data_IF_804948825046
#
_entry.id   IF_804948825046
#
_cell.length_a   1.000
_cell.length_b   1.000
_cell.length_c   1.000
_cell.angle_alpha   90.00
_cell.angle_beta   90.00
_cell.angle_gamma   90.00
#
_symmetry.space_group_name_H-M   'P 1'
#
loop_
_entity.id
_entity.type
_entity.pdbx_description
1 polymer ?
#
# COMPACT_ATOMS: atom_id res chain seq x y z
N UNK A 1 11.05 5.21 22.73
CA UNK A 1 9.82 5.61 22.68
C UNK A 1 9.43 5.81 21.07
N UNK A 2 8.41 5.04 21.43
CA UNK A 2 7.75 4.91 19.16
C UNK A 2 6.39 5.46 19.39
N UNK A 3 6.72 6.29 18.49
CA UNK A 3 5.11 7.00 18.65
C UNK A 3 3.99 6.15 18.15
N UNK A 4 3.22 5.88 18.43
CA UNK A 4 1.38 5.26 17.32
C UNK A 4 1.23 6.49 17.30
N UNK A 5 1.43 6.01 15.84
CA UNK A 5 0.89 6.82 14.51
C UNK A 5 -0.27 6.13 14.59
N UNK A 6 -1.30 6.85 15.33
CA UNK A 6 -3.03 6.94 15.57
C UNK A 6 -3.33 6.07 13.70
N UNK A 7 -3.73 5.36 13.12
CA UNK A 7 -4.34 5.52 11.99
C UNK A 7 -6.07 5.92 11.78
N UNK A 8 -6.19 5.99 12.71
CA UNK A 8 -7.49 6.42 12.70
C UNK A 8 -8.38 7.57 12.12
N UNK A 9 -7.66 8.11 11.88
CA UNK A 9 -7.63 9.84 10.99
C UNK A 9 -7.53 9.64 9.66
N UNK A 10 -7.01 8.55 9.08
CA UNK A 10 -7.01 8.39 7.82
C UNK A 10 -8.08 8.09 6.75
N UNK A 11 -8.40 8.73 6.08
CA UNK A 11 -9.67 8.64 5.36
C UNK A 11 -9.47 7.79 4.11
N UNK A 12 -9.02 7.04 4.17
CA UNK A 12 -8.61 5.89 3.17
C UNK A 12 -8.41 4.36 3.87
N UNK A 13 -8.57 3.09 2.98
CA UNK A 13 -8.01 1.88 3.79
C UNK A 13 -6.45 1.22 3.52
N UNK A 14 -6.05 1.49 4.99
CA UNK A 14 -4.37 0.59 5.08
C UNK A 14 -4.64 -0.47 5.09
N UNK A 15 -3.88 -1.27 3.99
CA UNK A 15 -3.60 -2.45 4.03
C UNK A 15 -1.99 -2.87 4.29
N UNK A 16 -1.81 -3.65 4.86
CA UNK A 16 -0.64 -4.30 5.43
C UNK A 16 -0.16 -5.71 4.95
N UNK A 17 0.90 -5.85 4.52
CA UNK A 17 1.81 -7.48 3.76
C UNK A 17 3.12 -7.47 4.80
N UNK A 18 3.54 -8.92 5.61
CA UNK A 18 4.57 -8.95 5.77
C UNK A 18 4.56 -10.34 6.13
N UNK A 19 5.89 -10.85 6.74
CA UNK A 19 6.31 -12.09 7.14
C UNK A 19 6.22 -11.98 8.63
N UNK A 20 5.96 -10.92 9.07
CA UNK A 20 5.54 -10.93 10.90
C UNK A 20 3.94 -11.46 11.04
N UNK A 21 3.63 -11.77 11.99
CA UNK A 21 2.24 -12.07 12.28
C UNK A 21 1.14 -10.98 12.10
N UNK A 22 0.05 -10.87 12.14
CA UNK A 22 -0.43 -9.74 12.49
C UNK A 22 -0.30 -9.04 14.03
N UNK A 23 -0.02 -9.92 15.15
CA UNK A 23 0.23 -9.17 16.38
C UNK A 23 1.79 -8.94 16.65
N UNK A 24 2.84 -9.36 15.77
CA UNK A 24 4.25 -8.71 15.45
C UNK A 24 3.87 -7.60 15.51
N UNK A 25 3.15 -6.92 14.08
CA UNK A 25 3.54 -5.94 13.41
C UNK A 25 3.16 -4.65 13.96
N UNK A 26 3.98 -3.37 14.11
CA UNK A 26 3.77 -2.48 14.90
C UNK A 26 2.87 -1.20 14.07
N UNK A 27 2.68 -1.51 13.36
CA UNK A 27 0.96 -1.23 12.54
C UNK A 27 0.18 -2.29 12.69
N UNK A 28 -1.72 -1.76 12.92
CA UNK A 28 -2.06 -2.74 12.96
C UNK A 28 -3.32 -1.97 11.44
N UNK A 29 -3.24 -2.89 10.46
CA UNK A 29 -3.97 -2.38 9.61
C UNK A 29 -5.11 -3.01 9.15
N UNK A 30 -6.12 -2.56 8.78
CA UNK A 30 -7.45 -3.24 9.03
C UNK A 30 -7.92 -4.25 7.89
N UNK A 31 -6.94 -4.39 7.11
CA UNK A 31 -6.64 -5.80 6.16
C UNK A 31 -5.00 -6.43 6.53
N UNK A 32 -4.94 -6.89 6.82
CA UNK A 32 -3.44 -7.99 6.51
C UNK A 32 -3.35 -9.39 6.43
N UNK A 33 -2.25 -9.31 5.43
CA UNK A 33 -2.05 -10.45 4.63
C UNK A 33 -0.57 -10.76 5.57
N UNK A 34 -0.82 -12.24 6.05
CA UNK A 34 0.04 -12.74 6.47
C UNK A 34 1.07 -13.64 5.18
N UNK A 35 2.43 -13.10 4.88
CA UNK A 35 2.84 -14.02 4.29
C UNK A 35 3.42 -15.26 4.97
N UNK A 36 3.72 -16.32 4.75
CA UNK A 36 4.27 -17.11 4.87
C UNK A 36 5.96 -17.32 5.12
N UNK A 37 6.81 -17.33 5.72
CA UNK A 37 8.33 -17.42 5.76
C UNK A 37 8.27 -18.28 4.22
N UNK A 38 9.11 -18.12 3.61
CA UNK A 38 9.25 -19.02 2.19
C UNK A 38 11.16 -18.83 2.11
N UNK A 39 11.68 -20.00 2.02
CA UNK A 39 13.23 -19.82 2.13
C UNK A 39 14.06 -19.12 0.95
N UNK A 40 13.21 -19.07 0.01
CA UNK A 40 13.51 -18.64 -1.41
C UNK A 40 13.41 -17.25 -1.16
N UNK A 41 12.40 -16.65 -0.19
CA UNK A 41 12.39 -14.89 -0.31
C UNK A 41 13.42 -14.66 0.63
N UNK A 42 13.72 -15.12 2.02
CA UNK A 42 14.75 -14.93 3.04
C UNK A 42 15.97 -14.61 2.08
N UNK A 43 16.32 -15.82 1.32
CA UNK A 43 17.75 -15.68 0.69
C UNK A 43 17.52 -15.16 -0.29
N UNK A 44 16.51 -14.19 -0.61
CA UNK A 44 16.81 -13.00 -2.05
C UNK A 44 15.66 -12.13 -1.66
N UNK A 45 15.79 -10.78 -1.24
CA UNK A 45 14.63 -10.02 -0.08
C UNK A 45 13.92 -9.43 -2.03
N UNK A 46 15.18 -8.92 -2.78
CA UNK A 46 14.19 -8.57 -4.02
C UNK A 46 13.35 -9.33 -4.53
N UNK A 47 13.45 -10.16 -4.70
CA UNK A 47 12.18 -11.36 -5.22
C UNK A 47 11.09 -11.07 -4.15
N UNK A 48 11.63 -11.03 -3.35
CA UNK A 48 10.41 -10.90 -2.15
C UNK A 48 9.85 -9.24 -2.19
N UNK A 49 10.69 -8.52 -2.76
CA UNK A 49 9.86 -7.12 -2.99
C UNK A 49 9.11 -6.89 -4.28
N UNK A 50 9.49 -7.74 -4.75
CA UNK A 50 8.68 -8.29 -6.21
C UNK A 50 7.63 -8.48 -6.34
N UNK A 51 7.29 -9.55 -5.67
CA UNK A 51 6.49 -10.63 -4.80
C UNK A 51 5.30 -9.79 -4.51
N UNK A 52 5.49 -8.65 -3.60
CA UNK A 52 4.95 -7.87 -2.14
C UNK A 52 4.15 -7.25 -3.36
N UNK A 53 4.75 -6.23 -3.88
CA UNK A 53 4.41 -5.21 -4.63
C UNK A 53 3.36 -5.38 -5.95
N UNK A 54 3.73 -6.82 -6.58
CA UNK A 54 2.55 -7.51 -7.06
C UNK A 54 1.15 -7.85 -6.24
N UNK A 55 1.53 -8.53 -5.45
CA UNK A 55 0.02 -9.18 -4.74
C UNK A 55 -0.95 -7.52 -4.30
N UNK A 56 0.02 -6.52 -3.45
CA UNK A 56 -0.19 -5.20 -3.35
C UNK A 56 -1.10 -4.48 -4.70
N UNK A 57 -0.66 -4.60 -5.94
CA UNK A 57 -0.84 -4.34 -7.04
C UNK A 57 -2.41 -4.57 -7.54
N UNK A 58 -2.30 -6.04 -7.45
CA UNK A 58 -3.63 -6.80 -7.74
C UNK A 58 -4.61 -6.56 -6.25
N UNK A 59 -4.06 -6.45 -5.71
CA UNK A 59 -5.47 -6.03 -4.47
C UNK A 59 -5.96 -4.87 -4.59
N UNK A 60 -5.11 -3.73 -4.91
CA UNK A 60 -5.54 -2.57 -5.27
C UNK A 60 -6.76 -2.24 -6.29
N UNK A 61 -6.17 -3.13 -7.16
CA UNK A 61 -7.34 -3.21 -8.77
C UNK A 61 -8.24 -3.87 -8.23
N UNK A 62 -8.42 -4.95 -7.63
CA UNK A 62 -9.30 -5.61 -7.26
C UNK A 62 -10.41 -4.53 -6.12
N UNK A 63 -9.88 -3.88 -5.47
CA UNK A 63 -10.92 -2.41 -4.40
C UNK A 63 -11.24 -1.57 -5.38
N UNK A 64 -10.33 -1.10 -5.99
CA UNK A 64 -11.23 -0.18 -7.03
C UNK A 64 -12.27 -0.92 -7.78
N UNK A 65 -12.25 -1.80 -8.65
CA UNK A 65 -13.11 -2.59 -9.48
C UNK A 65 -14.22 -2.61 -8.26
N UNK A 66 -14.39 -3.40 -7.22
CA UNK A 66 -15.15 -3.80 -6.56
C UNK A 66 -16.14 -2.66 -5.94
N UNK A 67 -15.43 -1.26 -5.40
CA UNK A 67 -15.78 0.03 -4.77
C UNK A 67 -16.13 0.62 -6.79
N UNK A 68 -16.46 -0.22 -7.95
CA UNK A 68 -16.85 0.95 -8.86
C UNK A 68 -16.18 2.51 -9.21
N UNK A 69 -15.27 2.19 -8.71
CA UNK A 69 -13.72 3.24 -9.08
C UNK A 69 -12.84 2.58 -10.50
N UNK A 70 -12.67 3.18 -11.36
CA UNK A 70 -11.94 2.80 -12.67
C UNK A 70 -10.17 2.25 -12.15
N UNK A 71 -9.71 1.65 -12.16
CA UNK A 71 -8.21 1.51 -11.57
C UNK A 71 -7.57 2.31 -12.24
N UNK A 72 -7.77 2.50 -13.52
CA UNK A 72 -6.43 3.45 -14.27
C UNK A 72 -6.93 4.60 -14.53
N UNK A 73 -7.88 5.36 -13.52
CA UNK A 73 -8.41 6.57 -14.15
C UNK A 73 -8.97 6.55 -12.23
N UNK A 74 -8.60 6.24 -11.15
CA UNK A 74 -9.37 6.35 -10.04
C UNK A 74 -10.00 7.90 -9.64
N UNK A 75 -9.23 8.67 -10.13
CA UNK A 75 -9.67 10.32 -9.67
C UNK A 75 -10.64 10.83 -11.00
N UNK A 76 -11.75 11.36 -10.27
CA UNK A 76 -12.83 11.62 -11.06
C UNK A 76 -12.79 13.60 -11.36
N UNK A 77 -11.75 13.83 -10.31
CA UNK A 77 -12.81 15.57 -10.04
C UNK A 77 -10.94 16.06 -10.34
N UNK A 78 -9.97 15.79 -11.61
CA UNK A 78 -8.82 16.49 -11.42
C UNK A 78 -7.80 17.07 -10.45
N UNK A 79 -7.88 16.21 -9.18
CA UNK A 79 -7.43 16.72 -7.84
C UNK A 79 -6.31 15.45 -7.77
N UNK A 80 -6.04 14.45 -8.42
CA UNK A 80 -4.84 13.72 -8.33
C UNK A 80 -4.63 13.46 -9.77
N UNK A 81 -3.90 14.09 -10.88
CA UNK A 81 -3.72 14.03 -11.86
C UNK A 81 -2.32 12.99 -11.95
N UNK A 82 -2.35 11.59 -13.31
CA UNK A 82 -1.35 10.48 -13.45
C UNK A 82 0.18 11.71 -13.85
N UNK A 83 0.26 12.74 -14.21
CA UNK A 83 1.33 13.82 -13.95
C UNK A 83 0.79 14.94 -13.16
N UNK A 84 1.90 14.93 -12.04
CA UNK A 84 1.60 16.11 -11.23
C UNK A 84 1.91 17.53 -11.79
N UNK A 85 0.58 18.34 -11.90
CA UNK A 85 0.52 19.61 -12.92
C UNK A 85 0.04 20.64 -11.96
N UNK A 86 0.25 20.87 -10.55
CA UNK A 86 0.13 21.98 -9.87
C UNK A 86 1.70 22.33 -8.79
N UNK A 87 2.72 21.62 -9.22
CA UNK A 87 4.08 21.71 -8.69
C UNK A 87 4.89 22.92 -8.73
N UNK A 88 5.11 23.92 -8.21
CA UNK A 88 5.25 25.15 -7.90
C UNK A 88 7.12 24.99 -7.57
N UNK A 89 8.10 25.11 -8.67
CA UNK A 89 9.31 24.93 -8.54
C UNK A 89 10.17 26.13 -7.82
N UNK A 90 10.80 26.12 -6.64
CA UNK A 90 10.97 27.84 -6.44
C UNK A 90 12.70 27.84 -6.47
N UNK A 91 13.45 28.18 -7.20
CA UNK A 91 14.74 28.54 -7.45
C UNK A 91 15.32 28.68 -6.20
N UNK A 92 16.67 28.03 -5.70
CA UNK A 92 17.39 28.85 -4.79
C UNK A 92 18.60 29.53 -5.26
#
# INVERSE_FOLDING_TARGET
>A
MMNEVETDNLNGTVIGIGFLSKDEAVIKPKYYFECTKNEVFENNPVLATLIYALIMHALMVHLSIRNGIRPDTPSTDKQVPKVANRVTIYTK
#
